data_IF_359587037146
#
_entry.id   IF_359587037146
#
_cell.length_a   1.000
_cell.length_b   1.000
_cell.length_c   1.000
_cell.angle_alpha   90.00
_cell.angle_beta   90.00
_cell.angle_gamma   90.00
#
_symmetry.space_group_name_H-M   'P 1'
#
loop_
_entity.id
_entity.type
_entity.pdbx_description
1 polymer ?
#
# COMPACT_ATOMS: atom_id res chain seq x y z
N UNK A 1 -6.82 4.87 -19.42
CA UNK A 1 -8.03 5.67 -18.85
C UNK A 1 -8.11 7.19 -18.82
N UNK A 2 -8.40 8.12 -19.42
CA UNK A 2 -8.28 9.20 -19.30
C UNK A 2 -8.50 9.93 -17.95
N UNK A 3 -8.99 9.04 -16.76
CA UNK A 3 -9.15 9.90 -15.48
C UNK A 3 -7.83 9.48 -14.35
N UNK A 4 -7.08 8.21 -15.08
CA UNK A 4 -5.80 8.04 -15.00
C UNK A 4 -4.55 9.28 -14.46
N UNK A 5 -4.40 9.74 -15.39
CA UNK A 5 -3.72 11.26 -15.36
C UNK A 5 -3.96 11.96 -14.12
N UNK A 6 -5.27 12.82 -14.56
CA UNK A 6 -5.34 13.26 -13.28
C UNK A 6 -5.56 12.87 -11.87
N UNK A 7 -5.68 11.64 -11.69
CA UNK A 7 -5.47 10.80 -10.24
C UNK A 7 -4.33 10.95 -9.37
N UNK A 8 -3.51 10.75 -10.89
CA UNK A 8 -1.44 11.24 -10.11
C UNK A 8 -0.94 12.18 -10.21
N UNK A 9 -1.55 13.26 -10.78
CA UNK A 9 -1.45 14.47 -10.52
C UNK A 9 -2.02 15.09 -9.22
N UNK A 10 -3.27 14.80 -8.97
CA UNK A 10 -4.06 14.90 -7.58
C UNK A 10 -3.32 13.97 -6.59
N UNK A 11 -2.73 13.04 -6.40
CA UNK A 11 -1.76 12.30 -5.33
C UNK A 11 -0.72 13.48 -5.17
N UNK A 12 0.20 13.60 -5.97
CA UNK A 12 1.08 14.60 -6.07
C UNK A 12 0.74 15.95 -5.36
N UNK A 13 -0.23 16.47 -5.42
CA UNK A 13 -0.65 18.23 -5.17
C UNK A 13 -0.98 17.11 -3.54
N UNK A 14 -2.09 16.29 -3.14
CA UNK A 14 -1.73 16.05 -1.94
C UNK A 14 -0.67 15.55 -1.31
N UNK A 15 0.05 15.04 -1.91
CA UNK A 15 1.64 14.85 -1.18
C UNK A 15 2.39 16.15 -0.86
N UNK A 16 2.38 17.23 -1.90
CA UNK A 16 2.94 18.24 -2.08
C UNK A 16 2.08 19.44 -0.77
N UNK A 17 1.33 19.22 -0.49
CA UNK A 17 -0.14 19.84 0.47
C UNK A 17 -0.14 18.84 1.84
N UNK A 18 0.89 18.15 2.09
CA UNK A 18 0.91 16.68 3.45
C UNK A 18 -0.50 16.28 3.52
N UNK A 19 -1.10 16.84 2.80
CA UNK A 19 -2.71 16.24 3.11
C UNK A 19 -2.71 14.58 3.88
N UNK A 20 -3.78 14.34 4.26
CA UNK A 20 -3.07 12.70 4.75
C UNK A 20 -4.26 12.21 4.20
N UNK A 21 -3.29 10.90 3.77
CA UNK A 21 -4.43 9.72 2.13
C UNK A 21 -3.70 8.36 3.00
N UNK A 22 -4.74 7.52 2.88
CA UNK A 22 -4.73 6.21 2.65
C UNK A 22 -5.16 5.63 1.68
N UNK A 23 -4.03 4.85 1.11
CA UNK A 23 -3.83 3.35 -0.32
C UNK A 23 -4.56 2.83 0.07
N UNK A 24 -5.50 1.47 -0.04
CA UNK A 24 -5.50 0.41 0.37
C UNK A 24 -5.89 -0.34 -1.60
N UNK A 25 -5.07 -1.66 -1.85
CA UNK A 25 -5.10 -2.06 -3.02
C UNK A 25 -4.49 -1.13 -4.34
N UNK A 26 -5.25 -1.09 -4.88
CA UNK A 26 -5.06 -0.11 -6.28
C UNK A 26 -4.63 1.11 -5.47
N UNK A 27 -5.30 1.86 -4.36
CA UNK A 27 -5.00 3.31 -4.27
C UNK A 27 -3.16 3.08 -3.61
N UNK A 28 -2.93 2.37 -3.11
CA UNK A 28 -1.34 1.63 -2.55
C UNK A 28 -0.62 1.79 -3.73
N UNK A 29 -1.17 1.14 -5.14
CA UNK A 29 -0.48 0.94 -6.46
C UNK A 29 -0.46 2.22 -6.99
N UNK A 30 -1.49 2.87 -6.92
CA UNK A 30 -2.22 4.43 -7.69
C UNK A 30 -0.95 5.50 -6.88
N UNK A 31 -0.37 5.35 -5.95
CA UNK A 31 0.46 6.35 -5.02
C UNK A 31 1.79 6.33 -4.80
N UNK A 32 2.12 4.49 -5.32
CA UNK A 32 3.39 4.28 -5.53
C UNK A 32 3.84 4.67 -6.78
N UNK A 33 2.92 4.72 -7.83
CA UNK A 33 2.84 4.79 -9.21
C UNK A 33 3.15 6.09 -9.52
N UNK A 34 2.23 7.29 -8.54
CA UNK A 34 2.14 8.62 -8.53
C UNK A 34 3.39 9.53 -8.14
N UNK A 35 3.90 8.54 -6.91
CA UNK A 35 5.27 9.07 -6.48
C UNK A 35 6.62 8.60 -7.37
N UNK A 36 6.61 7.57 -8.09
CA UNK A 36 8.06 7.10 -8.78
C UNK A 36 8.43 6.22 -8.18
N UNK A 37 7.53 4.81 -7.24
CA UNK A 37 7.50 4.14 -7.18
C UNK A 37 7.92 2.88 -8.72
N UNK A 38 7.86 1.98 -8.30
CA UNK A 38 8.17 0.81 -9.64
C UNK A 38 7.10 -0.17 -9.30
N UNK A 39 5.49 -0.53 -10.43
CA UNK A 39 5.31 -1.42 -10.10
C UNK A 39 5.75 -2.39 -11.39
N UNK A 40 5.08 -3.70 -10.53
CA UNK A 40 5.53 -4.95 -11.69
C UNK A 40 4.06 -5.95 -11.17
N UNK A 41 4.03 -6.99 -12.23
CA UNK A 41 2.71 -8.23 -12.54
C UNK A 41 3.42 -9.66 -11.69
N UNK A 42 2.67 -9.84 -11.06
CA UNK A 42 3.21 -11.19 -10.56
C UNK A 42 3.39 -11.80 -11.52
N UNK A 43 4.29 -13.00 -11.25
CA UNK A 43 4.73 -13.93 -11.98
C UNK A 43 3.62 -14.91 -11.51
N UNK A 44 2.80 -16.05 -12.71
CA UNK A 44 1.80 -16.68 -11.66
C UNK A 44 0.41 -16.78 -11.49
N UNK A 45 0.19 -15.26 -11.67
CA UNK A 45 -1.89 -14.54 -11.95
C UNK A 45 -1.99 -13.67 -10.84
N UNK A 46 -3.23 -13.60 -10.33
CA UNK A 46 -3.83 -13.30 -9.40
C UNK A 46 -3.41 -13.77 -7.95
N UNK A 47 -2.73 -13.10 -6.74
CA UNK A 47 -2.84 -13.01 -5.45
C UNK A 47 -3.82 -13.25 -4.59
N UNK A 48 -4.55 -13.99 -4.32
CA UNK A 48 -5.83 -14.52 -3.42
C UNK A 48 -5.64 -15.22 -2.71
N UNK A 49 -6.35 -14.40 -1.00
CA UNK A 49 -6.56 -15.72 -0.24
C UNK A 49 -6.33 -14.13 0.85
N UNK A 50 -6.47 -15.05 1.95
CA UNK A 50 -5.82 -14.52 3.22
C UNK A 50 -4.46 -14.46 3.72
N UNK A 51 -3.69 -13.36 4.22
CA UNK A 51 -2.29 -13.36 4.19
C UNK A 51 -1.91 -12.70 5.15
N UNK A 52 -1.02 -13.34 6.00
CA UNK A 52 0.00 -12.67 7.60
C UNK A 52 0.46 -11.66 6.71
N UNK A 53 0.37 -10.42 7.58
CA UNK A 53 0.89 -8.72 7.10
C UNK A 53 2.08 -8.73 8.38
N UNK A 54 3.44 -9.01 8.31
CA UNK A 54 4.43 -8.47 8.90
C UNK A 54 4.65 -7.17 9.13
N UNK A 55 4.39 -6.35 10.14
CA UNK A 55 4.61 -4.97 10.16
C UNK A 55 6.34 -4.51 10.61
N UNK A 56 6.76 -4.04 9.93
CA UNK A 56 8.19 -3.40 10.20
C UNK A 56 8.85 -2.41 10.82
N UNK A 57 7.58 -1.30 11.62
CA UNK A 57 7.79 -0.05 11.58
C UNK A 57 6.63 -0.35 12.51
N UNK A 58 6.41 0.88 13.58
CA UNK A 58 4.84 1.68 14.42
C UNK A 58 4.35 2.25 13.31
N UNK A 59 3.15 2.24 13.06
CA UNK A 59 2.48 2.77 12.13
C UNK A 59 2.38 4.13 12.83
N UNK A 60 2.20 5.19 12.15
CA UNK A 60 1.95 6.94 12.85
C UNK A 60 0.90 6.56 13.70
N UNK A 61 -0.01 7.35 14.41
CA UNK A 61 -0.75 7.08 15.85
C UNK A 61 -0.98 5.39 16.51
N UNK A 62 0.34 5.08 16.33
CA UNK A 62 -0.03 3.52 17.33
C UNK A 62 1.13 3.60 18.15
N UNK A 63 0.70 3.18 19.29
CA UNK A 63 2.17 2.78 20.31
C UNK A 63 3.35 1.84 19.66
N UNK A 64 2.51 0.75 19.27
CA UNK A 64 3.53 -0.21 19.10
C UNK A 64 2.64 -0.83 17.82
N UNK A 65 3.88 -2.25 17.58
CA UNK A 65 3.41 -2.50 16.19
C UNK A 65 2.06 -3.49 15.92
N UNK A 66 1.45 -3.62 15.03
CA UNK A 66 -0.20 -3.77 15.07
C UNK A 66 0.45 -5.95 15.18
N UNK A 67 -0.55 -6.07 15.85
CA UNK A 67 -0.33 -7.86 15.58
C UNK A 67 -2.31 -8.01 15.06
N UNK A 68 -2.33 -8.13 13.84
CA UNK A 68 -3.56 -7.82 12.84
C UNK A 68 -3.74 -9.60 12.60
N UNK A 69 -5.18 -9.97 12.65
CA UNK A 69 -5.55 -10.69 11.82
C UNK A 69 -4.78 -11.00 10.38
N UNK A 70 -4.52 -11.95 9.75
CA UNK A 70 -4.83 -11.79 8.36
C UNK A 70 -5.35 -10.96 7.49
N UNK A 71 -5.15 -10.67 6.48
CA UNK A 71 -5.83 -9.72 5.52
C UNK A 71 -6.19 -10.48 4.31
N UNK A 72 -7.15 -9.83 3.77
CA UNK A 72 -7.97 -10.52 2.24
C UNK A 72 -6.68 -9.57 1.48
N UNK A 73 -6.49 -10.48 0.79
CA UNK A 73 -5.77 -10.20 -0.87
C UNK A 73 -6.22 -10.52 -1.90
N UNK A 74 -6.06 -9.27 -2.78
CA UNK A 74 -6.80 -9.65 -4.53
C UNK A 74 -6.15 -8.87 -5.16
N UNK A 75 -4.94 -9.51 -5.72
CA UNK A 75 -4.17 -8.41 -6.57
C UNK A 75 -3.27 -8.94 -7.93
N UNK A 76 -3.38 -8.53 -9.07
CA UNK A 76 -2.23 -9.14 -9.75
C UNK A 76 -1.07 -7.93 -9.91
N UNK A 77 -0.41 -7.07 -9.62
CA UNK A 77 -0.03 -6.53 -9.88
C UNK A 77 0.83 -6.05 -8.18
N UNK A 78 2.08 -5.89 -8.19
CA UNK A 78 2.67 -5.25 -6.39
C UNK A 78 3.81 -3.82 -6.92
N UNK A 79 3.94 -3.48 -6.17
CA UNK A 79 5.17 -2.14 -5.63
C UNK A 79 6.21 -3.38 -5.57
N UNK A 80 7.43 -3.45 -6.27
CA UNK A 80 8.40 -3.89 -6.78
C UNK A 80 9.69 -2.66 -6.21
N UNK A 81 9.21 -1.53 -6.43
CA UNK A 81 10.04 -0.48 -5.28
C UNK A 81 9.95 0.62 -5.41
N UNK A 82 10.39 0.67 -4.00
CA UNK A 82 9.74 1.79 -3.03
C UNK A 82 9.70 3.14 -3.70
N UNK A 83 8.73 4.58 -3.65
CA UNK A 83 9.01 5.43 -4.28
C UNK A 83 10.06 6.43 -3.15
N UNK A 84 10.72 7.07 -3.88
CA UNK A 84 11.46 8.25 -3.01
C UNK A 84 11.20 8.51 -1.86
N UNK A 85 11.92 8.98 -0.80
CA UNK A 85 11.16 9.49 0.93
C UNK A 85 10.35 8.45 1.33
N UNK A 86 9.94 7.23 0.79
CA UNK A 86 8.69 6.02 1.42
C UNK A 86 9.42 5.01 2.41
N UNK A 87 9.04 4.52 3.21
CA UNK A 87 9.36 3.81 4.11
C UNK A 87 8.99 2.73 3.91
N UNK A 88 9.35 1.16 3.97
CA UNK A 88 8.87 0.38 4.19
C UNK A 88 7.85 0.10 5.61
N UNK A 89 6.78 -0.32 5.49
CA UNK A 89 5.76 -0.64 6.53
C UNK A 89 5.46 -1.92 7.06
N UNK A 90 4.79 -2.44 6.02
CA UNK A 90 4.54 -4.19 5.99
C UNK A 90 4.93 -4.76 4.90
N UNK A 91 4.90 -6.26 5.16
CA UNK A 91 5.30 -7.04 4.09
C UNK A 91 4.82 -8.62 4.25
N UNK A 92 4.76 -9.25 2.94
CA UNK A 92 3.95 -10.63 3.28
C UNK A 92 5.05 -11.31 2.65
N UNK A 93 5.04 -12.76 2.76
CA UNK A 93 6.15 -13.64 2.09
C UNK A 93 6.06 -13.33 0.53
N UNK A 94 4.82 -13.13 -0.01
CA UNK A 94 4.32 -13.60 -1.62
C UNK A 94 4.64 -11.33 -1.98
N UNK A 95 4.53 -10.78 -1.34
CA UNK A 95 5.03 -8.94 -1.53
C UNK A 95 5.75 -8.14 -0.50
N UNK A 96 7.22 -8.29 -0.65
CA UNK A 96 8.03 -7.29 -0.16
C UNK A 96 7.30 -6.21 0.37
N UNK A 97 7.08 -5.27 -0.70
CA UNK A 97 6.44 -3.85 -0.27
C UNK A 97 4.80 -4.07 0.16
N UNK A 98 4.23 -4.90 0.68
CA UNK A 98 2.91 -5.34 1.38
C UNK A 98 2.01 -3.49 1.52
N UNK A 99 2.79 -2.51 2.29
CA UNK A 99 2.77 -1.65 2.92
C UNK A 99 4.30 -0.42 2.89
N UNK A 100 3.51 0.79 3.10
CA UNK A 100 4.86 1.48 2.74
C UNK A 100 4.09 2.79 3.69
N UNK A 101 4.73 3.93 4.48
CA UNK A 101 4.28 5.25 4.47
C UNK A 101 5.55 6.37 4.02
N UNK A 102 4.60 7.74 3.94
CA UNK A 102 5.46 9.01 3.95
C UNK A 102 5.26 9.65 4.94
N UNK A 103 6.13 10.12 5.69
CA UNK A 103 6.30 10.72 6.59
C UNK A 103 4.78 10.32 7.67
N UNK A 104 4.28 11.39 8.52
CA UNK A 104 3.20 10.75 8.86
C UNK A 104 1.42 10.87 7.77
N UNK A 105 1.90 11.50 7.08
CA UNK A 105 0.18 11.69 5.83
C UNK A 105 0.36 10.88 5.27
N UNK A 106 1.14 10.11 4.66
CA UNK A 106 0.11 9.14 3.72
C UNK A 106 1.06 8.01 4.37
N UNK A 107 -0.33 6.76 4.51
CA UNK A 107 -0.36 5.21 4.75
C UNK A 107 -0.58 4.14 3.65
N UNK A 108 -0.02 3.04 3.39
CA UNK A 108 -0.64 2.31 2.20
C UNK A 108 -0.40 1.01 2.67
N UNK A 109 -1.69 0.13 2.26
CA UNK A 109 -1.71 -1.65 1.80
C UNK A 109 -1.91 -1.67 0.61
N UNK A 110 -0.90 -2.95 0.50
CA UNK A 110 -1.81 -3.51 -0.51
C UNK A 110 -2.70 -4.38 -0.52
N UNK A 111 -3.09 -5.25 0.82
CA UNK A 111 -4.41 -5.58 0.94
C UNK A 111 -5.46 -5.14 1.22
N UNK A 112 -6.73 -5.38 1.31
CA UNK A 112 -7.94 -5.27 2.27
C UNK A 112 -8.32 -5.11 3.35
N UNK A 113 -7.61 -4.08 4.26
CA UNK A 113 -7.95 -4.29 5.76
C UNK A 113 -9.40 -3.94 5.68
N UNK A 114 -9.94 -2.91 4.58
CA UNK A 114 -11.66 -3.02 4.50
C UNK A 114 -12.26 -4.07 4.60
N UNK A 115 -11.74 -5.22 4.17
CA UNK A 115 -12.49 -6.66 4.22
C UNK A 115 -12.32 -7.03 5.92
N UNK A 116 -13.22 -7.13 6.45
CA UNK A 116 -13.24 -7.82 7.85
C UNK A 116 -13.99 -9.20 7.69
N UNK A 117 -13.33 -10.25 8.22
CA UNK A 117 -14.28 -11.19 8.35
C UNK A 117 -15.41 -11.51 9.38
N UNK A 118 -16.41 -11.67 9.24
CA UNK A 118 -17.29 -11.65 9.65
C UNK A 118 -17.29 -13.25 10.43
N UNK A 119 -16.89 -13.58 11.02
CA UNK A 119 -17.17 -14.59 11.55
C UNK A 119 -18.07 -14.86 12.58
#
# INVERSE_FOLDING_TARGET
MPWLAGLMDFIRECDRAKVPMIGACFGHQAIARALGGRLVKREGGYNIGVEPHEFVEVPPGLDRRPRCRPFTCFMRTRVAALPPGCRLMARTAGCGIAGFRKDAHILTLQAHPEFIMIS
#
